data_IF_075461527610
#
_entry.id   IF_075461527610
#
_cell.length_a   1.000
_cell.length_b   1.000
_cell.length_c   1.000
_cell.angle_alpha   90.00
_cell.angle_beta   90.00
_cell.angle_gamma   90.00
#
_symmetry.space_group_name_H-M   'P 1'
#
loop_
_entity.id
_entity.type
_entity.pdbx_description
1 polymer ?
#
# COMPACT_ATOMS: atom_id res chain seq x y z
N UNK A 1 2.72 -12.04 -22.66
CA UNK A 1 1.22 -12.97 -22.06
C UNK A 1 -0.13 -12.27 -21.66
N UNK A 2 -0.02 -12.62 -20.25
CA UNK A 2 -1.46 -11.99 -19.54
C UNK A 2 -1.90 -10.84 -19.77
N UNK A 3 -0.95 -9.71 -19.89
CA UNK A 3 -1.18 -8.44 -20.53
C UNK A 3 -1.81 -8.23 -21.99
N UNK A 4 -1.20 -9.32 -22.46
CA UNK A 4 -1.59 -9.09 -23.94
C UNK A 4 -3.20 -9.41 -23.93
N UNK A 5 -3.62 -10.81 -23.71
CA UNK A 5 -5.04 -11.21 -24.03
C UNK A 5 -5.61 -10.71 -22.56
N UNK A 6 -5.69 -9.80 -21.74
CA UNK A 6 -6.45 -9.09 -21.33
C UNK A 6 -6.93 -7.74 -22.11
N UNK A 7 -5.71 -7.17 -22.61
CA UNK A 7 -5.90 -5.70 -23.24
C UNK A 7 -6.76 -5.89 -25.00
N UNK A 8 -7.18 -7.33 -25.40
CA UNK A 8 -7.68 -7.98 -26.33
C UNK A 8 -9.09 -8.37 -25.93
N UNK A 9 -8.98 -8.47 -24.86
CA UNK A 9 -10.45 -8.16 -24.46
C UNK A 9 -10.69 -6.88 -23.95
N UNK A 10 -9.99 -5.40 -24.02
CA UNK A 10 -10.13 -4.86 -23.46
C UNK A 10 -10.43 -4.28 -22.16
N UNK A 11 -9.59 -4.98 -21.11
CA UNK A 11 -9.09 -5.49 -19.83
C UNK A 11 -7.83 -4.91 -19.72
N UNK A 12 -7.85 -3.87 -18.34
CA UNK A 12 -6.45 -3.01 -18.00
C UNK A 12 -6.39 -3.80 -16.99
N UNK A 13 -4.93 -3.74 -16.63
CA UNK A 13 -4.00 -5.42 -15.79
C UNK A 13 -3.13 -3.95 -15.06
N UNK A 14 -2.77 -5.28 -14.04
CA UNK A 14 -1.90 -4.97 -13.26
C UNK A 14 -0.90 -5.74 -12.37
N UNK A 15 0.14 -5.62 -11.56
CA UNK A 15 0.45 -6.87 -10.74
C UNK A 15 -0.33 -7.26 -9.76
N UNK A 16 -0.04 -8.18 -8.87
CA UNK A 16 -0.20 -9.15 -7.88
C UNK A 16 -0.01 -8.17 -6.66
N UNK A 17 0.54 -6.71 -6.36
CA UNK A 17 0.89 -6.39 -5.26
C UNK A 17 1.53 -6.96 -4.00
N UNK A 18 2.88 -6.08 -4.39
CA UNK A 18 3.79 -6.29 -2.96
C UNK A 18 3.04 -5.53 -1.80
N UNK A 19 3.49 -6.68 -0.91
CA UNK A 19 3.11 -6.22 0.18
C UNK A 19 3.37 -5.07 0.92
N UNK A 20 3.07 -4.40 2.18
CA UNK A 20 3.39 -3.62 2.64
C UNK A 20 5.13 -3.54 3.64
N UNK A 21 5.10 -4.21 3.83
CA UNK A 21 6.64 -4.52 4.32
C UNK A 21 7.83 -4.51 3.15
N UNK A 22 7.43 -4.66 2.13
CA UNK A 22 8.36 -4.83 0.71
C UNK A 22 8.04 -3.30 0.26
N UNK A 23 6.90 -2.67 -0.16
CA UNK A 23 6.92 -1.35 -0.54
C UNK A 23 7.46 -0.48 0.47
N UNK A 24 7.33 -0.77 1.65
CA UNK A 24 7.82 0.41 2.90
C UNK A 24 9.48 -0.20 2.79
N UNK A 25 9.96 -1.21 2.43
CA UNK A 25 11.36 -1.45 2.48
C UNK A 25 12.08 -0.68 1.18
N UNK A 26 11.08 -0.61 0.24
CA UNK A 26 11.64 0.03 -1.14
C UNK A 26 11.80 1.58 -1.29
N UNK A 27 10.74 2.36 -0.06
CA UNK A 27 10.55 4.00 0.24
C UNK A 27 11.82 4.21 0.97
N UNK A 28 12.24 3.76 1.83
CA UNK A 28 13.21 3.84 2.77
C UNK A 28 14.51 3.47 1.99
N UNK A 29 14.65 2.56 1.62
CA UNK A 29 15.93 2.37 0.68
C UNK A 29 16.34 3.34 -0.49
N UNK A 30 15.43 4.25 -1.13
CA UNK A 30 14.85 5.23 -1.77
C UNK A 30 15.56 6.09 -1.26
N UNK A 31 15.31 6.46 -0.20
CA UNK A 31 16.02 7.49 0.85
C UNK A 31 17.41 7.43 1.09
N UNK A 32 17.34 6.32 1.49
CA UNK A 32 19.09 5.48 1.44
C UNK A 32 20.18 6.31 0.43
N UNK A 33 19.45 5.60 -0.92
CA UNK A 33 20.69 5.83 -1.90
C UNK A 33 20.36 7.21 -3.09
N UNK A 34 19.45 7.74 -2.22
CA UNK A 34 19.28 9.66 -2.31
C UNK A 34 20.10 10.00 -1.30
N UNK A 35 20.77 9.54 -0.57
CA UNK A 35 21.52 10.42 0.48
C UNK A 35 20.76 11.09 1.44
N UNK A 36 19.85 11.01 1.97
CA UNK A 36 18.38 11.88 2.04
C UNK A 36 17.95 10.58 3.97
N UNK A 37 19.46 10.66 4.53
CA UNK A 37 19.43 9.70 5.53
C UNK A 37 18.44 9.77 7.04
N UNK A 38 17.98 11.18 7.23
CA UNK A 38 17.41 11.77 7.99
C UNK A 38 15.80 11.11 7.63
N UNK A 39 15.28 11.78 6.20
CA UNK A 39 14.37 11.06 5.66
C UNK A 39 13.42 9.63 5.90
N UNK A 40 15.08 8.91 6.13
CA UNK A 40 14.74 7.54 6.04
C UNK A 40 14.22 7.16 6.96
N UNK A 41 15.50 7.62 8.13
CA UNK A 41 15.15 7.41 9.88
C UNK A 41 13.40 7.75 10.47
N UNK A 42 13.16 8.67 9.67
CA UNK A 42 11.88 9.44 9.82
C UNK A 42 10.56 8.35 9.15
N UNK A 43 10.83 8.03 8.17
CA UNK A 43 9.96 7.02 7.18
C UNK A 43 10.00 5.91 8.37
N UNK A 44 11.40 4.95 8.67
CA UNK A 44 11.38 3.89 9.35
C UNK A 44 10.73 3.78 10.78
N UNK A 45 10.59 4.62 11.55
CA UNK A 45 9.91 5.21 12.55
C UNK A 45 8.72 5.07 12.56
N UNK A 46 8.02 6.15 11.35
CA UNK A 46 6.21 5.71 11.13
C UNK A 46 5.76 4.49 10.45
N UNK A 47 7.04 3.49 9.71
CA UNK A 47 6.19 2.78 8.79
C UNK A 47 6.86 1.20 9.25
N UNK A 48 7.32 0.76 10.03
CA UNK A 48 7.82 -0.10 10.67
C UNK A 48 7.88 -0.27 12.21
N UNK A 49 7.45 -1.62 12.48
CA UNK A 49 7.89 -1.66 14.42
C UNK A 49 9.14 -1.65 14.25
N UNK A 50 9.19 -1.88 16.10
CA UNK A 50 10.56 -1.88 16.25
C UNK A 50 11.47 -3.29 16.21
N UNK A 51 10.72 -4.54 16.11
CA UNK A 51 10.78 -5.63 15.30
C UNK A 51 11.89 -5.69 13.84
N UNK A 52 10.25 -5.09 13.09
CA UNK A 52 10.99 -4.86 11.66
C UNK A 52 12.21 -3.99 11.11
N UNK A 53 12.12 -3.17 12.08
CA UNK A 53 13.48 -2.26 11.96
C UNK A 53 15.00 -2.62 12.03
N UNK A 54 15.02 -3.49 13.05
CA UNK A 54 15.97 -4.77 13.96
C UNK A 54 16.23 -5.05 12.01
N UNK A 55 15.13 -5.46 11.65
CA UNK A 55 15.40 -6.06 10.09
C UNK A 55 15.72 -5.45 8.93
N UNK A 56 15.71 -4.10 9.02
CA UNK A 56 16.21 -3.55 8.01
C UNK A 56 17.44 -3.25 6.99
N UNK A 57 18.53 -3.34 7.48
CA UNK A 57 19.75 -3.99 6.93
C UNK A 57 20.05 -5.46 7.29
N UNK A 58 19.10 -6.44 7.43
CA UNK A 58 19.41 -7.78 7.42
C UNK A 58 19.82 -8.21 5.81
N UNK A 59 20.26 -9.41 5.21
CA UNK A 59 20.96 -9.76 4.25
C UNK A 59 19.88 -10.18 3.21
N UNK A 60 18.45 -10.48 4.09
CA UNK A 60 17.05 -10.81 3.70
C UNK A 60 16.10 -9.32 3.15
N UNK A 61 16.52 -8.76 3.98
CA UNK A 61 15.79 -7.35 3.31
C UNK A 61 17.09 -6.77 1.95
N UNK A 62 17.85 -6.96 1.89
CA UNK A 62 18.63 -6.35 1.37
C UNK A 62 18.13 -7.56 -0.52
N UNK A 63 18.02 -8.52 -0.38
CA UNK A 63 17.52 -9.10 -1.34
C UNK A 63 16.26 -9.30 -2.07
N UNK A 64 15.16 -8.92 -1.00
CA UNK A 64 13.99 -8.38 -0.91
C UNK A 64 13.80 -6.71 -1.87
N UNK A 65 14.62 -5.65 -1.67
CA UNK A 65 15.10 -4.70 -2.46
C UNK A 65 15.52 -5.06 -3.48
N UNK A 66 16.34 -5.63 -3.89
CA UNK A 66 16.63 -6.28 -4.88
C UNK A 66 15.50 -6.92 -5.91
N UNK A 67 15.49 -7.54 -5.44
CA UNK A 67 14.26 -7.84 -6.30
C UNK A 67 12.77 -7.59 -7.01
N UNK A 68 12.21 -6.44 -5.67
CA UNK A 68 11.11 -5.41 -5.57
C UNK A 68 11.49 -4.84 -6.51
N UNK A 69 12.84 -4.07 -6.92
CA UNK A 69 13.41 -3.08 -8.01
C UNK A 69 13.39 -3.91 -9.11
N UNK A 70 13.51 -4.97 -8.84
CA UNK A 70 13.56 -5.82 -10.50
C UNK A 70 12.30 -6.01 -11.06
N UNK A 71 10.90 -6.12 -10.46
CA UNK A 71 9.94 -6.33 -10.90
C UNK A 71 9.50 -4.92 -11.32
N UNK A 72 9.56 -4.02 -10.16
CA UNK A 72 9.11 -2.81 -10.74
C UNK A 72 9.45 -2.00 -11.89
N UNK A 73 10.64 -2.66 -12.48
CA UNK A 73 11.62 -2.25 -13.43
C UNK A 73 10.66 -2.75 -14.54
N UNK A 74 10.12 -4.04 -14.56
CA UNK A 74 9.39 -4.89 -15.26
C UNK A 74 7.74 -4.73 -15.53
N UNK A 75 7.11 -3.97 -14.76
CA UNK A 75 5.73 -3.75 -14.86
C UNK A 75 5.41 -2.95 -16.00
N UNK A 76 5.97 -2.08 -16.67
CA UNK A 76 5.28 -1.38 -17.62
C UNK A 76 5.69 -2.07 -19.18
N UNK A 77 7.26 -2.58 -18.51
CA UNK A 77 7.54 -3.16 -19.86
C UNK A 77 6.84 -4.23 -20.55
N UNK A 78 6.01 -4.88 -19.33
CA UNK A 78 5.08 -6.06 -19.04
C UNK A 78 3.37 -5.94 -19.98
N UNK A 79 3.56 -4.72 -19.86
CA UNK A 79 1.78 -4.05 -20.36
C UNK A 79 0.63 -3.78 -19.43
N UNK A 80 1.55 -3.83 -18.20
CA UNK A 80 0.80 -3.15 -17.24
C UNK A 80 0.00 -1.85 -17.34
N UNK A 81 -1.14 -1.72 -16.45
CA UNK A 81 -1.67 -0.59 -16.96
C UNK A 81 -1.70 0.55 -15.86
N UNK A 82 -1.35 0.03 -14.87
CA UNK A 82 -1.64 -0.04 -13.33
C UNK A 82 -0.23 -0.39 -12.76
N UNK A 83 -0.14 0.22 -11.63
CA UNK A 83 0.44 -0.89 -10.40
C UNK A 83 -0.15 -0.61 -9.15
N UNK A 84 -0.42 -2.14 -8.74
CA UNK A 84 -1.00 -2.31 -7.37
C UNK A 84 -0.38 -2.35 -6.08
N UNK A 85 0.09 -2.74 -5.06
CA UNK A 85 0.44 -2.54 -3.91
C UNK A 85 -0.90 -3.31 -2.56
N UNK A 86 0.16 -3.65 -1.92
CA UNK A 86 -1.17 -3.69 -0.47
C UNK A 86 -0.22 -3.03 0.72
N UNK A 87 -1.51 -2.64 1.82
CA UNK A 87 -0.94 -1.34 2.63
C UNK A 87 -1.89 -1.64 3.89
N UNK A 88 -1.03 -1.69 4.68
CA UNK A 88 -2.02 -1.79 6.52
C UNK A 88 -0.85 -1.16 7.23
N UNK A 89 -0.01 -0.58 6.79
CA UNK A 89 0.76 0.67 7.93
C UNK A 89 -0.15 1.87 8.07
N UNK A 90 -0.07 1.97 9.42
CA UNK A 90 -1.32 3.38 10.03
C UNK A 90 -0.78 4.59 9.47
N UNK A 91 0.80 4.73 9.21
CA UNK A 91 0.39 5.96 9.04
C UNK A 91 0.30 6.52 7.51
N UNK A 92 -0.85 7.71 7.50
CA UNK A 92 -1.27 8.32 5.89
C UNK A 92 0.20 8.78 5.21
N UNK A 93 1.02 9.28 6.04
CA UNK A 93 2.23 10.46 5.09
C UNK A 93 3.17 9.03 4.73
N UNK A 94 3.20 7.88 4.97
CA UNK A 94 3.87 6.93 4.84
C UNK A 94 3.52 6.48 3.60
N UNK A 95 2.13 6.44 4.01
CA UNK A 95 1.26 5.97 2.43
C UNK A 95 1.40 6.32 0.96
N UNK A 96 1.52 8.09 1.49
CA UNK A 96 2.02 8.83 -0.10
C UNK A 96 3.50 8.79 -0.17
N UNK A 97 4.21 8.42 1.01
CA UNK A 97 5.08 8.45 0.20
C UNK A 97 5.24 7.52 -0.83
N UNK A 98 5.30 5.83 -0.42
CA UNK A 98 4.70 4.99 -0.98
C UNK A 98 4.00 5.48 -2.40
N UNK A 99 3.27 6.14 -2.22
CA UNK A 99 2.67 6.24 -3.52
C UNK A 99 3.43 6.91 -4.94
N UNK A 100 4.28 7.59 -4.18
CA UNK A 100 4.68 8.41 -4.52
C UNK A 100 5.96 7.89 -5.40
N UNK A 101 6.70 7.03 -4.75
CA UNK A 101 7.75 5.84 -5.13
C UNK A 101 7.41 5.20 -5.79
N UNK A 102 6.31 4.42 -6.09
CA UNK A 102 6.00 3.68 -7.11
C UNK A 102 5.19 3.95 -7.99
N UNK A 103 4.99 5.41 -8.11
CA UNK A 103 4.86 6.09 -9.38
C UNK A 103 5.76 6.72 -10.17
N UNK A 104 6.69 7.06 -9.26
CA UNK A 104 8.02 7.56 -10.07
C UNK A 104 8.82 6.66 -10.83
N UNK A 105 8.99 5.08 -10.12
CA UNK A 105 9.53 3.83 -10.42
C UNK A 105 8.67 3.67 -11.75
N UNK A 106 7.58 3.69 -11.65
CA UNK A 106 7.10 2.83 -13.18
C UNK A 106 6.55 3.36 -13.94
N UNK A 107 6.43 4.95 -13.60
CA UNK A 107 5.47 5.91 -14.50
C UNK A 107 4.45 5.36 -14.76
N UNK A 108 3.52 4.32 -14.30
CA UNK A 108 2.06 3.91 -13.97
C UNK A 108 1.12 4.35 -12.87
N UNK A 109 -0.01 5.11 -12.95
CA UNK A 109 -0.91 4.98 -12.27
C UNK A 109 -1.10 4.24 -10.80
N UNK A 110 -0.93 4.47 -9.70
CA UNK A 110 -1.00 3.19 -8.34
C UNK A 110 -2.70 3.45 -8.14
N UNK A 111 -2.54 2.49 -7.82
CA UNK A 111 -4.01 1.70 -7.16
C UNK A 111 -3.91 0.35 -5.96
N UNK A 112 -4.70 0.44 -5.44
CA UNK A 112 -4.56 -0.72 -4.22
C UNK A 112 -5.87 -1.67 -4.21
N UNK A 113 -5.21 -2.86 -4.41
CA UNK A 113 -6.72 -3.70 -4.15
C UNK A 113 -7.09 -4.11 -2.89
N UNK A 114 -5.87 -3.83 -2.30
CA UNK A 114 -6.24 -4.64 -0.54
C UNK A 114 -5.21 -3.50 0.22
N UNK A 115 -5.99 -2.92 1.11
CA UNK A 115 -5.62 -1.55 2.51
C UNK A 115 -6.54 -1.89 3.62
N UNK A 116 -6.13 -1.94 4.60
CA UNK A 116 -6.55 -2.24 5.77
C UNK A 116 -5.63 -2.05 6.79
N UNK A 117 -6.17 -2.30 7.97
CA UNK A 117 -5.82 -1.91 9.78
C UNK A 117 -5.32 -3.85 10.29
N UNK A 118 -4.78 -3.14 11.55
CA UNK A 118 -4.79 -3.97 12.29
C UNK A 118 -5.37 -3.72 13.45
N UNK A 119 -6.00 -2.51 13.95
CA UNK A 119 -5.86 -2.03 14.99
C UNK A 119 -7.83 -1.77 15.11
N UNK A 120 -8.55 -1.90 16.12
CA UNK A 120 -9.99 -1.42 16.12
C UNK A 120 -10.00 0.04 15.93
N UNK A 121 -8.90 0.81 16.00
CA UNK A 121 -9.30 2.26 15.85
C UNK A 121 -9.50 2.84 14.84
N UNK A 122 -11.02 3.81 14.67
CA UNK A 122 -11.71 4.07 13.79
C UNK A 122 -11.24 5.78 13.18
N UNK A 123 -10.46 5.97 14.28
CA UNK A 123 -9.92 7.23 13.47
C UNK A 123 -8.50 6.77 12.33
N UNK A 124 -7.66 5.79 12.45
CA UNK A 124 -6.65 5.38 11.30
C UNK A 124 -7.70 4.95 9.93
N UNK A 125 -8.90 4.37 9.97
CA UNK A 125 -9.94 3.90 9.33
C UNK A 125 -10.07 5.36 8.45
N UNK A 126 -10.50 6.19 8.86
CA UNK A 126 -10.81 7.38 8.35
C UNK A 126 -9.50 8.51 7.92
N UNK A 127 -8.51 8.15 8.19
CA UNK A 127 -6.94 8.93 8.62
C UNK A 127 -6.19 8.41 6.82
N UNK A 128 -6.69 6.82 6.63
CA UNK A 128 -6.08 6.21 5.28
C UNK A 128 -6.87 6.61 4.56
N UNK A 129 -8.15 6.46 4.68
CA UNK A 129 -9.27 6.52 3.90
C UNK A 129 -8.97 8.12 2.78
N UNK A 130 -8.82 9.03 3.94
CA UNK A 130 -8.23 10.53 3.50
C UNK A 130 -7.30 10.50 2.95
N UNK A 131 -6.44 9.93 3.20
CA UNK A 131 -5.13 9.60 2.46
C UNK A 131 -5.19 9.16 1.02
N UNK A 132 -6.19 8.45 0.70
CA UNK A 132 -6.68 7.57 -0.20
C UNK A 132 -6.77 8.48 -1.67
N UNK A 133 -8.43 9.50 -0.62
CA UNK A 133 -8.90 10.43 -2.06
C UNK A 133 -7.97 11.81 -1.89
N UNK A 134 -6.78 12.27 -0.78
CA UNK A 134 -6.21 13.15 -1.70
C UNK A 134 -5.33 12.80 -2.13
N UNK A 135 -4.31 11.31 -2.62
CA UNK A 135 -3.42 10.87 -3.93
C UNK A 135 -4.40 11.04 -4.84
N UNK A 136 -5.90 11.06 -4.76
CA UNK A 136 -6.42 10.42 -6.04
C UNK A 136 -6.36 9.00 -6.63
N UNK A 137 -6.14 8.17 -5.75
CA UNK A 137 -6.42 7.29 -6.46
C UNK A 137 -7.03 6.54 -6.67
N UNK A 138 -7.34 6.49 -7.83
CA UNK A 138 -8.47 5.86 -8.94
C UNK A 138 -9.02 4.32 -7.99
N UNK A 139 -8.52 3.29 -7.68
CA UNK A 139 -8.77 1.90 -7.09
C UNK A 139 -8.52 1.71 -5.95
N UNK A 140 -8.67 2.16 -4.66
CA UNK A 140 -8.43 1.51 -3.49
C UNK A 140 -10.34 0.27 -3.12
N UNK A 141 -8.88 -0.78 -2.27
CA UNK A 141 -10.38 -1.46 -1.60
C UNK A 141 -9.95 -2.24 -0.26
N UNK A 142 -10.70 -1.93 0.35
CA UNK A 142 -10.67 -2.00 1.71
C UNK A 142 -10.97 -3.33 2.21
N UNK A 143 -9.95 -4.11 3.09
CA UNK A 143 -10.02 -5.72 3.12
C UNK A 143 -10.64 -5.71 4.73
N UNK A 144 -11.53 -6.50 4.52
CA UNK A 144 -13.21 -5.88 5.72
C UNK A 144 -12.84 -7.38 6.37
N UNK A 145 -12.20 -8.34 5.88
CA UNK A 145 -12.50 -9.78 7.22
C UNK A 145 -11.21 -10.02 7.68
N UNK A 146 -11.85 -10.53 9.08
CA UNK A 146 -10.65 -10.62 10.17
C UNK A 146 -9.57 -11.89 9.86
N UNK A 147 -8.47 -11.39 9.92
CA UNK A 147 -7.06 -12.34 9.38
C UNK A 147 -5.95 -11.75 10.66
N UNK A 148 -5.00 -13.01 10.60
CA UNK A 148 -3.85 -13.12 11.46
C UNK A 148 -3.23 -11.62 11.26
N UNK A 149 -2.89 -11.02 10.11
CA UNK A 149 -2.45 -9.63 10.14
C UNK A 149 -3.65 -8.69 9.25
N UNK A 150 -4.91 -8.61 9.63
CA UNK A 150 -5.76 -7.82 9.73
C UNK A 150 -7.62 -7.69 10.14
N UNK A 151 -7.23 -6.92 10.82
CA UNK A 151 -8.70 -6.74 11.30
C UNK A 151 -9.80 -6.17 10.29
N UNK A 152 -10.95 -6.85 10.62
CA UNK A 152 -12.80 -6.23 9.48
C UNK A 152 -12.93 -5.27 10.10
N UNK A 153 -14.01 -4.84 9.29
CA UNK A 153 -15.00 -3.80 9.40
C UNK A 153 -16.32 -4.30 9.86
N UNK A 154 -16.25 -5.75 10.53
CA UNK A 154 -17.41 -6.17 10.55
C UNK A 154 -17.12 -7.15 11.94
N UNK A 155 -18.64 -7.21 12.71
CA UNK A 155 -18.62 -8.31 13.74
C UNK A 155 -18.83 -9.62 12.79
N UNK A 156 -18.51 -10.53 13.61
CA UNK A 156 -19.44 -11.94 13.25
C UNK A 156 -20.55 -12.05 12.84
N UNK A 157 -21.28 -11.41 13.88
CA UNK A 157 -22.50 -11.18 13.81
C UNK A 157 -23.59 -10.18 12.88
N UNK A 158 -22.47 -9.95 11.83
CA UNK A 158 -22.94 -8.91 11.05
C UNK A 158 -22.88 -7.59 11.04
N UNK A 159 -22.51 -6.76 12.43
CA UNK A 159 -23.17 -5.82 12.90
C UNK A 159 -21.67 -5.18 12.10
N UNK A 160 -21.51 -3.89 12.12
CA UNK A 160 -20.61 -2.78 12.09
C UNK A 160 -19.80 -2.72 13.12
N UNK A 161 -18.40 -2.68 13.27
CA UNK A 161 -17.47 -2.42 14.32
C UNK A 161 -17.48 -0.91 13.82
N UNK A 162 -16.90 0.17 15.07
CA UNK A 162 -16.50 1.20 15.03
C UNK A 162 -15.78 1.70 13.98
N UNK A 163 -14.80 0.56 13.60
CA UNK A 163 -13.87 1.16 11.99
C UNK A 163 -14.83 1.07 10.72
N UNK A 164 -15.91 -0.03 10.59
CA UNK A 164 -17.10 -0.02 9.52
C UNK A 164 -18.04 1.22 9.44
N UNK A 165 -18.23 1.39 10.71
CA UNK A 165 -19.36 2.75 11.21
C UNK A 165 -18.38 4.17 10.65
N UNK A 166 -16.82 4.33 10.87
CA UNK A 166 -16.21 5.22 10.28
C UNK A 166 -16.13 5.07 8.95
N UNK A 167 -15.80 4.12 8.13
CA UNK A 167 -15.62 3.68 6.78
C UNK A 167 -16.77 4.62 6.31
N UNK A 168 -18.46 3.71 6.21
CA UNK A 168 -19.06 3.96 6.33
C UNK A 168 -20.10 5.80 6.03
N UNK A 169 -19.31 6.34 7.40
CA UNK A 169 -19.72 7.98 7.22
C UNK A 169 -19.06 8.44 6.72
N UNK A 170 -17.33 7.83 6.41
CA UNK A 170 -16.52 8.91 5.18
C UNK A 170 -17.00 8.44 3.90
N UNK A 171 -17.31 7.30 3.36
CA UNK A 171 -17.76 7.16 2.25
C UNK A 171 -19.18 8.29 1.72
N UNK A 172 -19.92 8.54 3.13
CA UNK A 172 -21.08 8.97 2.66
C UNK A 172 -20.99 10.71 3.03
N UNK A 173 -19.89 10.92 3.42
CA UNK A 173 -19.35 12.70 3.13
C UNK A 173 -18.59 12.88 2.32
N UNK A 174 -17.68 12.22 1.20
CA UNK A 174 -17.07 11.91 0.77
C UNK A 174 -17.28 11.50 -1.02
N UNK A 175 -17.60 10.37 -0.91
CA UNK A 175 -17.81 9.96 -2.29
C UNK A 175 -18.97 9.82 -3.16
N UNK A 176 -19.83 10.70 -2.67
CA UNK A 176 -21.00 10.94 -3.68
C UNK A 176 -20.89 11.25 -4.68
#
# INVERSE_FOLDING_TARGET
AACQVAHQKGIPCTNGGPVSFLVALLVYDHYLESGQTAAAQDFATRAFTAEEQQLLNSPKAQEQIRKGKALLASYRAAGADYVNFHWYIADPQALGEAVAYLKAQTGLPVITNEIGQHSDDPNQTTAIMGKVVELGLPIAVWFSVDAPKARGLVNMDGTLRPTGQAFQRFIQQNLK
#
